data_IF_051544810434
#
_entry.id   IF_051544810434
#
_cell.length_a   1.000
_cell.length_b   1.000
_cell.length_c   1.000
_cell.angle_alpha   90.00
_cell.angle_beta   90.00
_cell.angle_gamma   90.00
#
_symmetry.space_group_name_H-M   'P 1'
#
loop_
_entity.id
_entity.type
_entity.pdbx_description
1 polymer ?
#
# COMPACT_ATOMS: atom_id res chain seq x y z
N UNK A 1 30.73 -6.16 -11.15
CA UNK A 1 29.96 -5.55 -10.80
C UNK A 1 29.39 -5.79 -9.71
N UNK A 2 29.32 -5.27 -8.13
CA UNK A 2 28.26 -5.96 -7.47
C UNK A 2 27.08 -5.84 -7.96
N UNK A 3 26.54 -6.79 -8.00
CA UNK A 3 24.97 -6.71 -8.40
C UNK A 3 24.07 -5.62 -7.38
N UNK A 4 23.21 -4.88 -8.40
CA UNK A 4 22.58 -4.14 -7.48
C UNK A 4 21.32 -4.56 -6.44
N UNK A 5 21.15 -4.51 -5.16
CA UNK A 5 19.97 -5.06 -4.24
C UNK A 5 18.78 -4.74 -4.79
N UNK A 6 18.21 -4.59 -5.12
CA UNK A 6 16.46 -4.40 -5.04
C UNK A 6 15.89 -4.37 -3.47
N UNK A 7 14.83 -3.06 -3.38
CA UNK A 7 14.63 -3.10 -1.93
C UNK A 7 13.28 -2.08 -2.25
N UNK A 8 12.05 -2.98 -1.82
CA UNK A 8 10.54 -2.02 -1.67
C UNK A 8 10.35 -2.08 -0.45
N UNK A 9 9.85 -0.75 -0.76
CA UNK A 9 9.62 -0.07 0.59
C UNK A 9 7.96 0.25 0.96
N UNK A 10 7.27 -0.40 1.76
CA UNK A 10 5.89 -0.30 1.69
C UNK A 10 5.26 0.48 2.50
N UNK A 11 4.51 1.62 2.27
CA UNK A 11 4.51 2.64 3.07
C UNK A 11 2.84 2.86 3.18
N UNK A 12 2.32 3.03 4.09
CA UNK A 12 1.28 3.16 4.64
C UNK A 12 0.60 2.97 6.08
N UNK A 13 -0.74 2.71 6.31
CA UNK A 13 -0.94 2.53 7.74
C UNK A 13 -1.13 1.28 8.64
N UNK A 14 -2.22 1.15 9.91
CA UNK A 14 -1.86 -0.05 10.08
C UNK A 14 -2.36 -1.38 9.32
N UNK A 15 -3.12 -1.14 8.01
CA UNK A 15 -3.61 -2.47 7.19
C UNK A 15 -2.20 -2.27 6.36
N UNK A 16 -1.77 -1.69 6.55
CA UNK A 16 -0.31 -2.11 5.69
C UNK A 16 1.04 -2.97 6.40
N UNK A 17 1.11 -2.39 7.65
CA UNK A 17 1.27 -3.06 8.72
C UNK A 17 1.14 -4.25 9.24
N UNK A 18 -0.43 -4.92 8.78
CA UNK A 18 -1.04 -5.84 8.87
C UNK A 18 -1.19 -6.36 10.08
N UNK A 19 -2.06 -5.33 11.24
CA UNK A 19 -2.53 -5.47 12.34
C UNK A 19 -3.24 -6.59 12.98
N UNK A 20 -4.04 -6.89 12.10
CA UNK A 20 -5.02 -8.32 12.47
C UNK A 20 -4.01 -9.99 11.61
N UNK A 21 -3.70 -9.43 10.69
CA UNK A 21 -2.59 -10.74 10.35
C UNK A 21 -1.92 -11.56 11.52
N UNK A 22 -2.97 -12.38 11.91
CA UNK A 22 -2.46 -13.70 13.01
C UNK A 22 -1.46 -14.71 12.71
N UNK A 23 -1.58 -14.82 11.14
CA UNK A 23 -0.35 -16.07 10.80
C UNK A 23 0.93 -15.27 10.50
N UNK A 24 0.48 -14.03 9.80
CA UNK A 24 2.21 -13.53 9.12
C UNK A 24 2.22 -12.35 9.72
N UNK A 25 3.20 -11.60 10.51
CA UNK A 25 3.70 -10.49 11.27
C UNK A 25 3.82 -9.71 9.52
N UNK A 26 2.98 -8.19 9.33
CA UNK A 26 3.13 -7.42 8.19
C UNK A 26 2.31 -7.41 7.29
N UNK A 27 1.33 -8.40 7.39
CA UNK A 27 0.20 -8.50 6.51
C UNK A 27 0.20 -9.03 5.48
N UNK A 28 -0.40 -7.57 4.05
CA UNK A 28 -0.92 -8.16 2.80
C UNK A 28 1.02 -8.01 2.08
N UNK A 29 1.71 -6.89 2.61
CA UNK A 29 3.04 -6.45 2.08
C UNK A 29 3.66 -7.70 2.24
N UNK A 30 3.91 -8.17 3.09
CA UNK A 30 4.98 -9.28 4.00
C UNK A 30 4.46 -10.48 2.85
N UNK A 31 2.88 -10.87 2.63
CA UNK A 31 2.55 -11.70 1.92
C UNK A 31 2.95 -11.62 0.41
N UNK A 32 2.78 -10.73 -0.36
CA UNK A 32 3.00 -9.58 -1.36
C UNK A 32 4.26 -10.14 -1.78
N UNK A 33 5.64 -9.96 -0.87
CA UNK A 33 6.83 -9.85 -1.38
C UNK A 33 7.28 -11.54 -1.28
N UNK A 34 6.44 -12.69 -0.42
CA UNK A 34 6.86 -14.23 -0.31
C UNK A 34 6.10 -14.51 -1.70
N UNK A 35 4.95 -14.11 -2.38
CA UNK A 35 4.23 -14.63 -3.19
C UNK A 35 4.98 -14.25 -4.18
N UNK A 36 5.69 -13.04 -4.55
CA UNK A 36 6.43 -12.33 -5.80
C UNK A 36 8.12 -13.37 -5.40
N UNK A 37 8.61 -13.75 -4.71
CA UNK A 37 9.23 -14.48 -4.65
C UNK A 37 9.34 -16.13 -5.28
N UNK A 38 8.24 -16.15 -4.69
CA UNK A 38 7.77 -17.57 -5.33
C UNK A 38 6.98 -17.79 -6.73
N UNK A 39 6.44 -16.68 -7.33
CA UNK A 39 6.54 -16.20 -8.62
C UNK A 39 7.52 -16.46 -9.30
N UNK A 40 9.13 -16.36 -8.95
CA UNK A 40 10.02 -16.23 -9.49
C UNK A 40 10.05 -14.52 -9.86
N UNK A 41 9.12 -13.63 -9.34
CA UNK A 41 9.69 -12.06 -10.07
C UNK A 41 11.05 -11.69 -9.50
N UNK A 42 10.93 -11.85 -7.99
CA UNK A 42 12.37 -11.25 -7.10
C UNK A 42 12.97 -12.42 -6.72
N UNK A 43 13.79 -12.35 -5.80
CA UNK A 43 14.85 -13.55 -5.56
C UNK A 43 15.24 -13.43 -3.38
N UNK A 44 14.60 -13.77 -3.07
CA UNK A 44 15.03 -13.64 -1.41
C UNK A 44 16.23 -14.74 -1.38
N UNK A 45 17.77 -14.43 -0.95
CA UNK A 45 17.52 -13.01 -0.13
C UNK A 45 18.48 -11.89 -0.81
N UNK A 46 18.60 -12.33 -1.96
CA UNK A 46 18.79 -10.74 -2.80
C UNK A 46 17.98 -9.96 -2.94
N UNK A 47 17.18 -9.79 -3.13
CA UNK A 47 15.63 -8.49 -2.82
C UNK A 47 15.35 -8.40 -0.76
N UNK A 48 15.16 -7.00 -0.71
CA UNK A 48 14.68 -6.74 0.79
C UNK A 48 13.66 -5.93 0.26
N UNK A 49 12.92 -6.28 1.69
CA UNK A 49 11.17 -6.06 2.06
C UNK A 49 10.96 -5.09 2.94
N UNK A 50 10.98 -4.01 3.13
CA UNK A 50 10.62 -3.11 4.29
C UNK A 50 8.95 -2.50 4.31
N UNK A 51 8.31 -3.41 5.45
CA UNK A 51 7.26 -3.06 5.66
C UNK A 51 7.14 -1.68 6.69
N UNK A 52 6.93 -0.54 5.93
CA UNK A 52 7.16 0.73 7.09
C UNK A 52 5.46 1.46 7.00
N UNK A 53 4.47 0.33 7.38
CA UNK A 53 3.09 0.53 7.84
C UNK A 53 3.27 0.83 9.19
N UNK A 54 2.42 1.88 9.76
CA UNK A 54 2.61 2.52 10.68
C UNK A 54 0.90 2.66 10.97
N UNK A 55 0.59 2.67 12.84
CA UNK A 55 -0.67 2.75 13.32
C UNK A 55 -1.32 4.21 13.15
N UNK A 56 -2.49 4.01 12.87
CA UNK A 56 -3.27 5.68 12.49
C UNK A 56 -2.51 6.84 11.78
N UNK A 57 -1.38 6.43 10.83
CA UNK A 57 -0.81 7.13 9.83
C UNK A 57 -1.97 7.70 8.76
N UNK A 58 -2.60 8.76 8.75
CA UNK A 58 -2.95 9.36 7.20
C UNK A 58 -1.91 9.83 6.37
N UNK A 59 -2.45 9.96 5.30
CA UNK A 59 -1.82 10.48 3.91
C UNK A 59 -0.50 11.25 4.25
N UNK A 60 -0.99 12.43 5.34
CA UNK A 60 -0.39 13.90 5.69
C UNK A 60 1.27 13.36 6.65
N UNK A 61 0.76 12.10 7.33
CA UNK A 61 1.53 11.58 8.55
C UNK A 61 2.57 10.44 7.73
N UNK A 62 2.20 9.92 6.48
CA UNK A 62 2.86 9.06 5.86
C UNK A 62 3.90 10.23 4.60
N UNK A 63 3.56 11.03 4.53
CA UNK A 63 4.13 12.34 3.14
C UNK A 63 5.43 12.44 4.44
N UNK A 64 4.96 13.19 5.54
CA UNK A 64 5.71 13.65 6.42
C UNK A 64 7.07 12.58 6.98
N UNK A 65 7.03 11.50 7.10
CA UNK A 65 7.65 10.42 7.47
C UNK A 65 8.89 9.51 6.13
N UNK A 66 8.04 9.66 5.36
CA UNK A 66 8.79 8.70 4.09
C UNK A 66 9.89 8.61 3.54
N UNK A 67 10.63 10.15 3.47
CA UNK A 67 11.61 9.99 3.29
C UNK A 67 12.79 10.01 3.96
N UNK A 68 12.77 10.06 5.24
CA UNK A 68 13.95 10.04 6.18
C UNK A 68 13.84 8.92 6.50
N UNK A 69 12.30 7.62 6.52
CA UNK A 69 12.92 6.38 6.83
C UNK A 69 13.21 5.80 5.58
N UNK A 70 13.18 5.91 4.71
CA UNK A 70 13.85 5.51 2.98
C UNK A 70 15.16 5.72 3.65
N UNK A 71 15.60 7.27 3.43
CA UNK A 71 17.10 7.47 3.66
C UNK A 71 17.92 6.81 4.94
N UNK A 72 17.36 6.50 5.97
CA UNK A 72 18.27 6.10 7.02
C UNK A 72 18.13 4.27 6.56
N UNK A 73 17.62 3.70 5.62
CA UNK A 73 17.69 2.27 5.35
C UNK A 73 18.39 2.13 3.98
N UNK A 74 18.55 2.94 3.39
CA UNK A 74 20.00 3.06 2.68
C UNK A 74 21.18 2.71 2.77
N UNK A 75 21.53 1.51 1.58
CA UNK A 75 22.99 1.37 1.65
C UNK A 75 23.66 1.15 0.74
N UNK A 76 24.91 1.29 0.11
CA UNK A 76 25.76 1.56 -1.17
C UNK A 76 25.18 0.37 -2.03
N UNK A 77 24.73 0.92 -3.06
CA UNK A 77 24.30 -0.22 -3.79
C UNK A 77 22.78 -1.23 -3.92
N UNK A 78 22.00 -0.10 -2.81
CA UNK A 78 20.61 -0.92 -2.98
C UNK A 78 19.86 0.23 -3.98
N UNK A 79 18.80 -0.45 -4.68
CA UNK A 79 18.03 0.06 -5.60
C UNK A 79 16.58 0.03 -4.98
N UNK A 80 16.19 1.75 -4.40
CA UNK A 80 14.52 1.68 -3.64
C UNK A 80 13.53 1.80 -4.72
N UNK A 81 12.25 0.78 -4.44
CA UNK A 81 11.18 1.12 -4.98
C UNK A 81 10.13 0.86 -3.48
N UNK A 82 9.65 1.94 -4.13
CA UNK A 82 8.75 2.78 -3.61
C UNK A 82 7.30 2.04 -3.48
N UNK A 83 6.40 2.01 -2.55
CA UNK A 83 4.96 1.46 -2.58
C UNK A 83 4.25 2.45 -1.78
N UNK A 84 2.97 3.00 -2.02
CA UNK A 84 2.25 3.64 -1.09
C UNK A 84 0.79 2.56 -1.29
N UNK A 85 0.39 2.77 -0.18
CA UNK A 85 -1.13 2.84 0.25
C UNK A 85 -1.87 3.48 1.17
N UNK A 86 -2.58 4.71 0.99
CA UNK A 86 -2.89 5.85 1.90
C UNK A 86 -4.57 5.76 1.70
N UNK A 87 -4.98 6.29 2.78
CA UNK A 87 -6.71 6.75 2.67
C UNK A 87 -7.34 6.52 3.45
N UNK A 88 -7.17 5.29 4.27
CA UNK A 88 -8.02 4.36 5.37
C UNK A 88 -8.64 5.43 6.23
N UNK A 89 -7.28 5.90 6.49
CA UNK A 89 -7.32 6.49 8.02
C UNK A 89 -7.95 7.72 7.90
N UNK A 90 -7.53 8.68 6.64
CA UNK A 90 -7.87 9.57 6.33
C UNK A 90 -9.93 9.60 6.35
N UNK A 91 -9.99 8.66 5.97
CA UNK A 91 -12.12 8.70 5.08
C UNK A 91 -12.83 7.88 6.00
N UNK A 92 -11.69 7.04 7.33
CA UNK A 92 -12.93 6.18 8.02
C UNK A 92 -12.14 7.00 9.36
N UNK A 93 -11.78 7.60 9.78
CA UNK A 93 -10.87 8.42 10.80
C UNK A 93 -11.47 7.50 12.26
N UNK A 94 -10.78 6.85 12.36
CA UNK A 94 -10.86 5.80 13.13
C UNK A 94 -10.49 6.49 14.97
N UNK A 95 -11.41 6.19 15.70
CA UNK A 95 -10.80 6.87 17.07
C UNK A 95 -12.24 8.27 17.49
N UNK A 96 -13.10 8.31 16.40
CA UNK A 96 -13.99 9.22 16.82
C UNK A 96 -13.94 10.87 16.25
N UNK A 97 -12.92 10.76 15.71
CA UNK A 97 -12.68 12.47 15.02
C UNK A 97 -13.25 12.08 13.57
N UNK A 98 -13.21 13.29 12.99
CA UNK A 98 -13.81 14.23 11.71
C UNK A 98 -13.20 13.63 10.21
N UNK A 99 -13.86 12.69 9.67
CA UNK A 99 -13.49 12.06 8.22
C UNK A 99 -12.93 13.28 7.35
N UNK A 100 -12.09 13.23 6.80
CA UNK A 100 -11.48 14.96 5.85
C UNK A 100 -12.08 14.26 4.60
N UNK A 101 -12.40 15.49 4.20
CA UNK A 101 -12.66 15.80 2.57
C UNK A 101 -11.76 14.88 1.39
N UNK A 102 -12.59 14.18 0.91
CA UNK A 102 -11.61 13.29 0.13
C UNK A 102 -10.72 14.10 -0.57
N UNK A 103 -11.19 15.46 -1.69
CA UNK A 103 -10.47 16.02 -2.56
C UNK A 103 -9.27 16.62 -1.85
N UNK A 104 -9.18 16.76 -0.44
CA UNK A 104 -7.94 17.59 -0.10
C UNK A 104 -6.91 16.37 0.32
N UNK A 105 -7.48 15.03 0.49
CA UNK A 105 -6.52 14.16 0.90
C UNK A 105 -5.86 13.46 -0.66
N UNK A 106 -6.70 13.90 -1.40
CA UNK A 106 -6.27 13.33 -3.26
C UNK A 106 -5.31 14.61 -3.66
N UNK A 107 -5.39 15.68 -3.22
CA UNK A 107 -3.67 16.51 -3.46
C UNK A 107 -2.99 16.37 -2.19
N UNK A 108 -2.97 16.09 -1.30
CA UNK A 108 -1.77 15.38 -0.41
C UNK A 108 -1.07 14.28 -0.96
N UNK A 109 -1.77 13.39 -1.50
CA UNK A 109 -1.56 12.11 -2.37
C UNK A 109 -0.78 12.61 -3.58
N UNK A 110 -1.07 13.46 -4.56
CA UNK A 110 -0.43 13.98 -5.60
C UNK A 110 0.61 14.85 -5.44
N UNK A 111 1.09 15.22 -4.20
CA UNK A 111 2.46 15.85 -4.02
C UNK A 111 3.13 14.85 -3.29
N UNK A 112 2.32 14.05 -2.31
CA UNK A 112 3.18 12.93 -2.01
C UNK A 112 4.13 11.74 -3.36
N UNK A 113 3.39 11.50 -4.11
CA UNK A 113 3.91 10.85 -5.36
C UNK A 113 4.74 11.68 -6.21
N UNK A 114 4.38 12.74 -6.80
CA UNK A 114 4.82 13.99 -6.98
C UNK A 114 6.69 13.86 -6.41
N UNK A 115 6.69 14.30 -5.20
CA UNK A 115 8.34 14.03 -4.91
C UNK A 115 8.52 12.24 -4.72
N UNK A 116 7.76 11.34 -4.14
CA UNK A 116 8.43 9.96 -4.87
C UNK A 116 8.94 9.58 -5.33
N UNK A 117 8.29 9.97 -6.48
CA UNK A 117 9.02 9.44 -8.05
C UNK A 117 9.95 10.11 -8.81
N UNK A 118 10.16 11.25 -7.80
CA UNK A 118 11.76 11.99 -8.42
C UNK A 118 12.72 11.21 -7.82
N UNK A 119 12.42 10.44 -6.88
CA UNK A 119 13.54 9.69 -6.05
C UNK A 119 13.65 8.16 -6.17
N UNK A 120 12.66 7.69 -6.98
CA UNK A 120 12.61 5.52 -6.93
C UNK A 120 11.44 5.72 -8.02
N UNK A 121 11.64 4.76 -8.19
CA UNK A 121 10.44 4.07 -9.31
C UNK A 121 9.35 3.64 -7.91
N UNK A 122 7.68 4.38 -8.72
CA UNK A 122 7.17 4.53 -7.58
C UNK A 122 5.83 3.54 -7.61
N UNK A 123 5.59 2.93 -7.39
CA UNK A 123 3.46 2.08 -6.97
C UNK A 123 2.80 2.67 -6.06
N UNK A 124 1.13 3.08 -6.93
CA UNK A 124 0.58 3.48 -5.91
C UNK A 124 -0.67 2.29 -5.27
N UNK A 125 -1.33 1.69 -4.54
CA UNK A 125 -2.12 0.92 -4.19
C UNK A 125 -3.59 1.31 -3.63
N UNK A 126 -4.71 1.61 -3.97
CA UNK A 126 -5.86 1.92 -3.66
C UNK A 126 -6.32 1.46 -2.09
N UNK A 127 -6.67 2.39 -1.35
CA UNK A 127 -7.31 2.03 0.19
C UNK A 127 -7.88 0.46 -0.35
N UNK A 128 -8.10 -0.16 0.29
CA UNK A 128 -8.80 -0.77 0.82
C UNK A 128 -10.40 -0.83 1.40
N UNK A 129 -11.65 -1.62 1.27
CA UNK A 129 -12.93 -1.28 1.86
C UNK A 129 -12.39 -1.62 3.47
N UNK A 130 -13.89 -0.91 3.77
CA UNK A 130 -14.26 -1.23 5.42
C UNK A 130 -15.55 -1.38 5.64
N UNK A 131 -15.89 -1.48 6.78
CA UNK A 131 -17.15 -2.08 6.61
C UNK A 131 -18.11 -0.81 6.89
N UNK A 132 -17.61 0.00 7.32
CA UNK A 132 -18.81 1.13 7.61
C UNK A 132 -18.94 2.02 5.64
N UNK A 133 -20.32 1.63 6.21
CA UNK A 133 -21.12 2.73 4.85
C UNK A 133 -20.42 3.87 4.25
N UNK A 134 -20.37 4.81 5.18
CA UNK A 134 -20.11 6.35 4.73
C UNK A 134 -18.52 6.58 4.68
N UNK A 135 -18.07 5.65 5.66
CA UNK A 135 -16.34 5.51 5.31
C UNK A 135 -15.95 4.86 3.71
N UNK A 136 -16.43 4.36 3.48
CA UNK A 136 -16.57 3.64 2.13
C UNK A 136 -16.70 3.92 0.98
N UNK A 137 -18.01 5.03 0.93
CA UNK A 137 -18.46 6.02 0.40
C UNK A 137 -17.32 7.32 0.18
N UNK A 138 -16.74 7.96 0.99
CA UNK A 138 -15.80 8.60 1.09
C UNK A 138 -14.25 7.75 0.41
N UNK A 139 -13.96 6.57 0.41
CA UNK A 139 -12.74 5.78 0.04
C UNK A 139 -13.25 5.55 -1.74
N UNK A 140 -14.17 4.87 -1.81
CA UNK A 140 -14.58 5.03 -3.34
C UNK A 140 -14.17 6.27 -3.76
N UNK A 141 -15.09 7.76 -3.43
CA UNK A 141 -14.76 9.07 -4.28
C UNK A 141 -12.93 8.89 -4.25
N UNK A 142 -12.38 8.93 -3.11
CA UNK A 142 -10.63 8.74 -3.02
C UNK A 142 -10.29 8.33 -4.34
N UNK A 143 -10.52 7.08 -4.13
CA UNK A 143 -9.77 5.81 -4.98
C UNK A 143 -10.02 6.63 -6.77
N UNK A 144 -11.11 6.98 -6.86
CA UNK A 144 -11.15 7.41 -8.50
C UNK A 144 -10.40 8.65 -8.32
N UNK A 145 -10.21 9.78 -7.26
CA UNK A 145 -8.86 10.71 -7.79
C UNK A 145 -7.75 10.46 -7.50
N UNK A 146 -7.39 9.13 -6.80
CA UNK A 146 -6.22 8.97 -6.75
C UNK A 146 -5.76 7.46 -8.17
N UNK A 147 -6.95 7.24 -8.66
CA UNK A 147 -6.36 6.77 -10.24
C UNK A 147 -6.46 7.90 -11.18
N UNK A 148 -7.03 8.54 -11.02
CA UNK A 148 -6.88 9.86 -12.03
C UNK A 148 -5.50 10.78 -11.99
N UNK A 149 -5.29 10.16 -10.80
CA UNK A 149 -3.63 11.73 -10.36
C UNK A 149 -2.40 10.60 -10.87
N UNK A 150 -2.69 9.14 -10.52
CA UNK A 150 -1.74 8.13 -10.79
C UNK A 150 -1.54 8.07 -12.77
N UNK A 151 -2.51 8.33 -13.44
CA UNK A 151 -3.32 8.26 -14.36
C UNK A 151 -2.53 9.45 -15.07
N UNK A 152 -2.29 10.71 -14.27
CA UNK A 152 -1.59 11.71 -14.71
C UNK A 152 -0.31 11.81 -14.87
N UNK A 153 0.04 11.29 -13.84
CA UNK A 153 1.59 11.37 -13.54
C UNK A 153 2.49 10.06 -14.17
N UNK A 154 1.54 9.23 -14.79
CA UNK A 154 2.29 7.99 -15.53
C UNK A 154 2.52 6.98 -13.90
N UNK A 155 2.20 7.25 -13.28
CA UNK A 155 2.38 6.29 -11.83
C UNK A 155 1.72 5.00 -11.93
N UNK A 156 2.35 3.62 -11.98
CA UNK A 156 1.17 2.59 -11.61
C UNK A 156 0.29 2.35 -10.44
N UNK A 157 -1.09 2.63 -10.69
CA UNK A 157 -2.04 2.04 -9.53
C UNK A 157 -2.63 0.70 -10.07
N UNK A 158 -2.38 0.08 -8.37
CA UNK A 158 -2.89 -0.98 -8.27
C UNK A 158 -4.82 -0.53 -7.42
N UNK A 159 -5.83 -1.35 -8.22
CA UNK A 159 -7.19 -1.11 -7.60
C UNK A 159 -7.49 -2.51 -6.77
N UNK A 160 -7.28 -2.38 -5.66
CA UNK A 160 -7.72 -3.71 -4.88
C UNK A 160 -9.36 -3.28 -4.08
N UNK A 161 -9.43 -1.92 -4.16
CA UNK A 161 -10.66 -1.70 -3.60
C UNK A 161 -12.51 -2.30 -4.14
N UNK A 162 -12.29 -2.00 -5.34
CA UNK A 162 -13.78 -3.03 -5.78
C UNK A 162 -13.61 -4.37 -6.04
N UNK A 163 -12.46 -5.21 -6.15
CA UNK A 163 -12.52 -6.37 -6.08
C UNK A 163 -12.53 -6.61 -4.84
N UNK A 164 -11.87 -6.00 -3.64
CA UNK A 164 -12.47 -6.62 -2.08
C UNK A 164 -13.69 -6.44 -1.82
N UNK A 165 -14.05 -4.77 -1.75
CA UNK A 165 -15.87 -4.83 -0.88
C UNK A 165 -16.62 -5.43 -1.84
N UNK A 166 -16.62 -6.62 -3.00
CA UNK A 166 -17.30 -7.25 -3.27
C UNK A 166 -16.77 -8.69 -3.07
N UNK A 167 -16.06 -9.00 -2.25
CA UNK A 167 -15.49 -10.56 -1.84
C UNK A 167 -16.03 -10.66 -0.73
N UNK A 168 -16.87 -11.52 -0.11
CA UNK A 168 -17.33 -12.47 1.10
C UNK A 168 -16.04 -12.46 2.03
N UNK A 169 -15.02 -13.28 1.39
CA UNK A 169 -14.00 -13.59 2.08
C UNK A 169 -12.87 -12.48 2.94
N UNK A 170 -13.04 -10.91 1.93
CA UNK A 170 -12.53 -10.15 2.61
C UNK A 170 -13.45 -9.18 3.60
N UNK A 171 -14.79 -8.85 3.20
CA UNK A 171 -15.86 -8.56 3.85
C UNK A 171 -15.93 -9.06 5.16
N UNK A 172 -15.97 -10.33 5.50
CA UNK A 172 -16.43 -11.34 6.76
C UNK A 172 -15.28 -11.20 7.66
N UNK A 173 -13.58 -10.93 7.40
CA UNK A 173 -12.55 -11.00 7.82
C UNK A 173 -12.24 -9.83 8.59
N UNK A 174 -13.04 -8.83 8.82
CA UNK A 174 -13.18 -7.64 8.90
C UNK A 174 -13.40 -7.55 10.46
N UNK A 175 -12.86 -8.18 11.25
CA UNK A 175 -13.34 -8.31 12.78
C UNK A 175 -13.76 -7.20 13.45
N UNK A 176 -12.67 -5.99 13.31
CA UNK A 176 -12.87 -4.53 14.20
C UNK A 176 -13.71 -3.93 13.20
N UNK A 177 -14.26 -4.11 11.85
CA UNK A 177 -14.74 -3.39 10.76
C UNK A 177 -13.43 -2.62 9.86
N UNK A 178 -12.42 -2.41 10.24
CA UNK A 178 -11.27 -1.67 9.60
C UNK A 178 -10.32 -2.78 9.09
N UNK A 179 -9.74 -3.75 9.85
CA UNK A 179 -8.09 -4.12 9.55
C UNK A 179 -8.88 -5.62 9.07
N UNK A 180 -8.17 -5.87 8.19
CA UNK A 180 -8.24 -7.41 7.32
C UNK A 180 -7.45 -8.38 8.71
N UNK A 181 -7.97 -9.93 8.74
CA UNK A 181 -7.73 -10.91 9.68
C UNK A 181 -6.43 -11.40 8.68
N UNK A 182 -6.11 -12.83 8.92
CA UNK A 182 -5.18 -13.47 7.45
C UNK A 182 -5.37 -13.83 6.52
N UNK A 183 -7.10 -14.26 6.40
CA UNK A 183 -7.64 -14.60 5.14
C UNK A 183 -7.74 -13.43 3.92
N UNK A 184 -8.14 -12.32 4.80
CA UNK A 184 -8.34 -10.70 4.02
C UNK A 184 -6.76 -10.27 3.83
N UNK A 185 -5.42 -10.41 4.60
CA UNK A 185 -4.46 -10.14 4.27
C UNK A 185 -4.03 -11.05 2.91
N UNK A 186 -4.73 -12.08 3.03
CA UNK A 186 -3.75 -13.24 1.71
C UNK A 186 -4.70 -13.04 0.79
N UNK A 187 -5.83 -12.98 0.43
CA UNK A 187 -6.59 -12.35 -0.78
C UNK A 187 -6.05 -10.95 -1.28
N UNK A 188 -6.12 -9.91 -0.44
CA UNK A 188 -5.05 -8.49 -0.90
C UNK A 188 -4.01 -9.11 -1.83
N UNK A 189 -3.21 -9.75 -1.05
CA UNK A 189 -1.64 -9.96 -1.57
C UNK A 189 -2.05 -10.83 -2.95
N UNK A 190 -3.06 -11.80 -3.09
CA UNK A 190 -3.17 -12.35 -4.48
C UNK A 190 -3.33 -11.34 -5.58
N UNK A 191 -4.39 -10.71 -5.10
CA UNK A 191 -5.54 -9.42 -6.14
C UNK A 191 -3.93 -8.73 -6.32
N UNK A 192 -3.20 -8.14 -5.29
CA UNK A 192 -2.30 -7.49 -6.29
C UNK A 192 -1.23 -7.76 -6.91
N UNK A 193 -0.38 -9.23 -6.81
CA UNK A 193 0.16 -9.77 -7.48
C UNK A 193 -0.95 -10.11 -8.59
N UNK A 194 -1.75 -10.65 -9.12
CA UNK A 194 -2.45 -11.12 -10.07
C UNK A 194 -2.56 -9.59 -11.50
N UNK A 195 -2.62 -8.14 -10.65
CA UNK A 195 -2.26 -7.04 -11.70
C UNK A 195 -0.91 -7.11 -12.57
N UNK A 196 -1.00 -6.87 -13.68
CA UNK A 196 -0.04 -6.90 -14.36
C UNK A 196 1.26 -5.69 -13.84
N UNK A 197 0.34 -4.53 -13.36
CA UNK A 197 1.42 -3.05 -13.08
C UNK A 197 1.96 -3.67 -11.46
N UNK A 198 1.61 -4.60 -10.99
CA UNK A 198 2.18 -4.63 -9.76
C UNK A 198 3.21 -5.88 -10.02
N UNK A 199 2.78 -6.93 -10.48
CA UNK A 199 4.21 -8.14 -11.04
C UNK A 199 5.06 -7.83 -11.85
N UNK A 200 5.12 -6.50 -12.62
CA UNK A 200 5.89 -6.06 -13.23
C UNK A 200 7.16 -4.88 -12.62
N UNK A 201 6.30 -4.30 -11.42
CA UNK A 201 7.50 -3.42 -10.38
C UNK A 201 7.60 -4.26 -9.54
N UNK A 202 7.40 -5.18 -8.94
CA UNK A 202 8.18 -6.46 -8.10
C UNK A 202 9.13 -7.30 -9.24
N UNK A 203 9.18 -7.30 -10.66
CA UNK A 203 10.02 -7.87 -11.26
C UNK A 203 11.24 -7.10 -11.22
N UNK A 204 12.88 -8.37 -10.39
CA UNK A 204 14.29 -7.73 -10.63
C UNK A 204 14.65 -8.10 -11.76
N UNK A 205 15.62 -7.42 -12.47
CA UNK A 205 16.55 -7.90 -13.87
C UNK A 205 17.12 -8.81 -13.42
#
# INVERSE_FOLDING_TARGET
MPHATPAWFFFGDSLTQGVNDQLMPGGWASRLAVLANKAGLCSIPRATFYNMGARRHSTAAIAARWRSELESRLIPGMEPHLVFCTGVVDMAAPGGGEAADPARIADQFDNLLAEAARVAPTLAISPPPVTETRANARIALLVDLQRRICQRRGIPFAQVYTLLANNPDYTNDLSDGLHPGSQGCALMAQILLSQQCVSAFMRTA
#
